data_IF_755110218533
#
_entry.id   IF_755110218533
#
_cell.length_a   1.000
_cell.length_b   1.000
_cell.length_c   1.000
_cell.angle_alpha   90.00
_cell.angle_beta   90.00
_cell.angle_gamma   90.00
#
_symmetry.space_group_name_H-M   'P 1'
#
loop_
_entity.id
_entity.type
_entity.pdbx_description
1 polymer ?
#
# COMPACT_ATOMS: atom_id res chain seq x y z
N UNK A 1 -16.98 -9.17 -1.93
CA UNK A 1 -15.70 -8.04 -2.37
C UNK A 1 -15.02 -8.56 -3.03
N UNK A 2 -15.10 -7.31 -4.11
CA UNK A 2 -14.02 -7.81 -5.46
C UNK A 2 -12.63 -7.94 -4.31
N UNK A 3 -11.77 -8.71 -4.79
CA UNK A 3 -10.20 -8.97 -4.19
C UNK A 3 -9.82 -9.46 -5.49
N UNK A 4 -8.27 -9.00 -5.59
CA UNK A 4 -7.68 -9.42 -6.89
C UNK A 4 -7.18 -11.07 -5.70
N UNK A 5 -7.36 -12.15 -6.28
CA UNK A 5 -7.03 -13.38 -6.28
C UNK A 5 -5.63 -14.02 -7.44
N UNK A 6 -4.49 -14.77 -6.15
CA UNK A 6 -3.60 -15.68 -7.63
C UNK A 6 -4.55 -16.40 -8.36
N UNK A 7 -5.70 -17.11 -7.72
CA UNK A 7 -6.51 -18.12 -8.64
C UNK A 7 -6.99 -17.02 -10.29
N UNK A 8 -7.93 -16.22 -9.86
CA UNK A 8 -8.84 -15.12 -10.67
C UNK A 8 -8.06 -13.94 -11.19
N UNK A 9 -6.26 -13.97 -11.52
CA UNK A 9 -5.62 -13.07 -12.08
C UNK A 9 -6.14 -12.05 -13.17
N UNK A 10 -7.34 -12.69 -13.94
CA UNK A 10 -7.62 -11.37 -14.97
C UNK A 10 -9.43 -11.17 -14.56
N UNK A 11 -9.89 -10.27 -13.39
CA UNK A 11 -10.65 -9.91 -13.22
C UNK A 11 -10.76 -8.31 -13.10
N UNK A 12 -11.40 -7.84 -13.79
CA UNK A 12 -12.02 -6.10 -13.83
C UNK A 12 -10.65 -5.18 -12.64
N UNK A 13 -11.27 -5.85 -11.72
CA UNK A 13 -9.94 -5.44 -10.36
C UNK A 13 -8.50 -5.56 -10.71
N UNK A 14 -8.48 -6.67 -10.68
CA UNK A 14 -6.83 -7.30 -10.93
C UNK A 14 -6.18 -6.54 -12.06
N UNK A 15 -7.06 -6.10 -13.30
CA UNK A 15 -6.20 -5.32 -14.03
C UNK A 15 -6.27 -3.46 -13.80
N UNK A 16 -7.09 -3.05 -13.15
CA UNK A 16 -7.09 -1.74 -12.20
C UNK A 16 -5.48 -1.76 -11.48
N UNK A 17 -5.48 -2.55 -10.80
CA UNK A 17 -4.41 -2.81 -9.46
C UNK A 17 -2.88 -3.21 -10.77
N UNK A 18 -3.25 -3.76 -11.32
CA UNK A 18 -2.46 -4.01 -12.63
C UNK A 18 -1.57 -2.64 -13.61
N UNK A 19 -2.86 -1.55 -13.74
CA UNK A 19 -2.54 -0.42 -14.06
C UNK A 19 -1.95 0.48 -13.07
N UNK A 20 -2.09 0.46 -11.91
CA UNK A 20 -1.52 1.29 -10.77
C UNK A 20 -0.39 1.07 -9.98
N UNK A 21 -0.43 -0.51 -10.05
CA UNK A 21 1.20 -0.77 -9.83
C UNK A 21 2.41 -0.68 -10.21
N UNK A 22 2.32 -0.39 -11.67
CA UNK A 22 3.12 -0.06 -12.78
C UNK A 22 4.36 1.15 -12.63
N UNK A 23 3.65 2.48 -12.58
CA UNK A 23 4.23 3.61 -12.22
C UNK A 23 5.10 3.53 -10.56
N UNK A 24 4.42 2.64 -9.52
CA UNK A 24 5.09 2.32 -8.40
C UNK A 24 6.40 1.55 -8.49
N UNK A 25 6.24 -0.01 -8.92
CA UNK A 25 7.46 -0.05 -9.31
C UNK A 25 8.25 0.01 -10.28
N UNK A 26 7.80 1.07 -11.03
CA UNK A 26 9.40 1.60 -12.00
C UNK A 26 10.04 2.55 -11.07
N UNK A 27 9.01 3.39 -10.33
CA UNK A 27 9.90 4.31 -9.13
C UNK A 27 10.61 3.30 -8.31
N UNK A 28 10.22 2.25 -7.59
CA UNK A 28 11.18 1.51 -7.16
C UNK A 28 12.29 0.75 -7.54
N UNK A 29 11.87 0.29 -8.56
CA UNK A 29 13.48 0.07 -9.13
C UNK A 29 14.73 0.83 -9.58
N UNK A 30 14.15 2.07 -9.53
CA UNK A 30 15.18 3.09 -10.00
C UNK A 30 15.13 3.16 -11.65
N UNK A 31 14.08 2.60 -12.32
CA UNK A 31 14.38 2.30 -13.88
C UNK A 31 13.93 3.79 -14.23
N UNK A 32 12.79 4.79 -13.46
CA UNK A 32 12.67 5.73 -13.71
C UNK A 32 13.24 6.87 -14.19
N UNK A 33 13.23 8.38 -14.56
CA UNK A 33 13.77 9.19 -15.24
C UNK A 33 14.75 9.82 -14.14
N UNK A 34 14.38 10.11 -12.78
CA UNK A 34 14.97 10.47 -11.36
C UNK A 34 14.68 9.86 -10.64
N UNK A 35 15.75 9.16 -10.10
CA UNK A 35 15.56 7.96 -8.96
C UNK A 35 14.99 8.56 -8.05
N UNK A 36 14.08 7.55 -7.39
CA UNK A 36 13.36 8.13 -5.79
C UNK A 36 14.00 7.45 -4.63
N UNK A 37 14.42 8.39 -3.74
CA UNK A 37 14.69 8.03 -2.58
C UNK A 37 13.78 6.96 -1.83
N UNK A 38 14.57 5.49 -1.15
CA UNK A 38 13.88 4.66 -0.64
C UNK A 38 12.11 4.64 -1.58
N UNK A 39 12.38 4.53 -3.06
CA UNK A 39 11.29 4.12 -3.85
C UNK A 39 10.77 2.79 -3.32
N UNK A 40 11.23 2.06 -2.79
CA UNK A 40 10.43 0.50 -2.70
C UNK A 40 9.85 0.82 -1.35
N UNK A 41 9.78 1.68 -0.79
CA UNK A 41 8.68 2.05 0.68
C UNK A 41 7.35 3.00 -0.22
N UNK A 42 6.41 2.09 -0.08
CA UNK A 42 5.12 2.89 -0.34
C UNK A 42 3.83 2.61 0.44
N UNK A 43 3.65 3.80 1.01
CA UNK A 43 2.87 4.42 2.07
C UNK A 43 1.05 4.51 1.07
N UNK A 44 0.44 3.65 1.53
CA UNK A 44 -1.49 3.81 1.21
C UNK A 44 -1.82 4.27 2.61
N UNK A 45 -2.68 5.39 1.99
CA UNK A 45 -3.32 5.99 3.64
C UNK A 45 -4.78 6.72 2.52
N UNK A 46 -5.36 7.79 3.21
CA UNK A 46 -6.27 8.23 2.80
C UNK A 46 -6.76 9.76 3.66
N UNK A 47 -7.49 10.42 3.35
CA UNK A 47 -7.81 11.94 4.05
C UNK A 47 -8.40 11.86 5.13
N UNK A 48 -9.57 10.82 5.44
CA UNK A 48 -10.53 10.36 5.91
C UNK A 48 -10.85 8.56 6.58
N UNK A 49 -11.38 8.44 7.62
CA UNK A 49 -11.51 7.34 7.91
C UNK A 49 -12.73 6.42 6.75
N UNK A 50 -11.99 5.11 6.58
CA UNK A 50 -13.45 4.14 5.39
C UNK A 50 -13.55 4.50 4.07
N UNK A 51 -12.37 5.36 3.65
CA UNK A 51 -12.31 5.81 2.25
C UNK A 51 -11.44 4.46 1.44
N UNK A 52 -11.04 3.41 2.27
CA UNK A 52 -10.49 1.97 1.50
C UNK A 52 -9.06 2.13 1.65
N UNK A 53 -8.58 2.98 1.97
CA UNK A 53 -6.96 2.31 1.99
C UNK A 53 -6.44 1.22 2.09
N UNK A 54 -7.05 0.66 3.37
CA UNK A 54 -7.06 -1.11 3.39
C UNK A 54 -6.72 -2.53 2.32
N UNK A 55 -7.85 -2.15 1.98
CA UNK A 55 -8.55 -3.05 0.97
C UNK A 55 -7.46 -2.70 -0.46
N UNK A 56 -6.90 -1.51 -0.39
CA UNK A 56 -5.80 -0.85 -1.52
C UNK A 56 -4.84 -1.29 -1.00
N UNK A 57 -4.16 -1.31 0.01
CA UNK A 57 -3.13 -1.95 0.40
C UNK A 57 -2.67 -3.32 0.22
N UNK A 58 -3.77 -3.81 0.39
CA UNK A 58 -3.94 -5.35 0.38
C UNK A 58 -3.97 -5.95 -1.21
N UNK A 59 -4.81 -5.83 -2.16
CA UNK A 59 -4.90 -5.77 -3.60
C UNK A 59 -3.09 -5.12 -3.82
N UNK A 60 -2.79 -4.05 -3.73
CA UNK A 60 -1.67 -3.83 -3.96
C UNK A 60 -0.93 -4.52 -4.03
N UNK A 61 -0.43 -4.97 -2.83
CA UNK A 61 0.47 -5.97 -2.13
C UNK A 61 0.54 -6.83 -2.87
N UNK A 62 -0.76 -7.84 -2.91
CA UNK A 62 -1.04 -8.99 -3.57
C UNK A 62 -0.68 -9.02 -5.25
N UNK A 63 -0.77 -7.61 -5.91
CA UNK A 63 -0.70 -7.37 -7.22
C UNK A 63 0.59 -7.61 -7.89
N UNK A 64 1.17 -6.81 -6.84
CA UNK A 64 2.91 -6.61 -6.70
C UNK A 64 3.80 -7.75 -6.52
N UNK A 65 2.90 -9.06 -5.57
CA UNK A 65 3.58 -10.32 -5.28
C UNK A 65 3.65 -11.18 -6.60
N UNK A 66 2.39 -10.82 -7.19
CA UNK A 66 2.46 -11.99 -8.50
C UNK A 66 3.63 -11.57 -9.95
N UNK A 67 4.49 -10.04 -9.44
CA UNK A 67 5.28 -9.79 -10.30
C UNK A 67 6.59 -10.53 -10.61
N UNK A 68 7.52 -11.06 -11.19
CA UNK A 68 8.09 -11.95 -10.93
C UNK A 68 8.98 -11.85 -10.50
N UNK A 69 10.02 -10.14 -10.50
CA UNK A 69 11.23 -9.97 -9.92
C UNK A 69 11.28 -9.02 -8.50
N UNK A 70 9.59 -9.59 -7.57
CA UNK A 70 9.78 -8.49 -6.39
C UNK A 70 8.68 -9.55 -5.36
N UNK A 71 9.38 -9.71 -4.19
CA UNK A 71 8.83 -10.06 -3.01
C UNK A 71 8.44 -8.78 -2.74
N UNK A 72 7.36 -8.80 -1.58
CA UNK A 72 6.33 -7.68 -1.41
C UNK A 72 6.47 -8.11 0.30
N UNK A 73 6.67 -7.11 0.88
CA UNK A 73 5.77 -7.08 2.56
C UNK A 73 4.76 -5.89 2.48
N UNK A 74 3.32 -7.03 3.40
CA UNK A 74 2.53 -5.66 3.65
C UNK A 74 2.87 -5.33 5.18
N UNK A 75 2.50 -4.21 5.21
CA UNK A 75 3.20 -3.38 7.11
C UNK A 75 1.46 -3.05 7.36
N UNK A 76 0.79 -3.23 8.37
CA UNK A 76 -0.51 -2.62 8.94
C UNK A 76 0.00 -1.66 9.77
N UNK A 77 0.46 -0.49 9.35
CA UNK A 77 0.69 1.06 9.95
C UNK A 77 0.42 1.58 11.12
N UNK A 78 -1.79 1.08 10.58
CA UNK A 78 -2.74 1.43 11.60
C UNK A 78 -2.65 0.90 12.81
N UNK A 79 -1.60 1.14 13.60
CA UNK A 79 -1.52 0.37 15.09
C UNK A 79 -2.97 1.07 15.80
N UNK A 80 -3.71 2.10 15.49
CA UNK A 80 -5.07 2.58 16.01
C UNK A 80 -6.31 1.90 15.97
N UNK A 81 -5.84 1.00 14.63
CA UNK A 81 -7.56 0.41 13.83
C UNK A 81 -6.78 -0.30 12.71
N UNK A 82 -6.28 -1.76 13.23
CA UNK A 82 -5.41 -2.30 12.83
C UNK A 82 -6.09 -3.46 11.69
N UNK A 83 -6.08 -3.49 10.66
CA UNK A 83 -7.35 -4.03 10.01
C UNK A 83 -6.57 -4.77 8.56
N UNK A 84 -5.64 -5.55 8.67
CA UNK A 84 -4.88 -6.46 7.48
C UNK A 84 -5.16 -7.60 8.16
N UNK A 85 -4.85 -7.94 9.31
CA UNK A 85 -5.33 -9.31 9.55
C UNK A 85 -7.29 -9.41 9.78
N UNK A 86 -7.34 -8.54 10.34
CA UNK A 86 -8.99 -8.65 10.02
C UNK A 86 -9.51 -8.86 9.32
N UNK A 87 -9.25 -8.43 7.86
CA UNK A 87 -9.69 -8.09 6.14
C UNK A 87 -9.52 -9.92 5.89
N UNK A 88 -7.96 -10.32 6.56
CA UNK A 88 -8.11 -11.89 6.06
C UNK A 88 -8.69 -12.79 7.11
N UNK A 89 -9.54 -12.87 7.81
CA UNK A 89 -10.03 -13.63 9.24
C UNK A 89 -9.14 -14.08 9.96
N UNK A 90 -8.13 -13.33 10.76
CA UNK A 90 -6.73 -13.73 11.15
C UNK A 90 -6.46 -13.17 12.45
N UNK A 91 -6.65 -13.88 13.54
CA UNK A 91 -6.85 -13.51 14.63
C UNK A 91 -5.30 -12.00 15.01
N UNK A 92 -4.94 -11.30 15.74
CA UNK A 92 -4.24 -10.13 16.22
C UNK A 92 -3.22 -11.09 16.65
N UNK A 93 -1.82 -10.64 15.92
CA UNK A 93 -0.29 -11.34 16.00
C UNK A 93 0.03 -10.17 16.96
N UNK A 94 1.01 -10.24 16.94
CA UNK A 94 2.48 -9.76 17.71
C UNK A 94 3.19 -9.01 16.33
N UNK A 95 3.22 -8.14 16.48
CA UNK A 95 3.68 -6.95 15.04
C UNK A 95 4.92 -6.23 14.95
N UNK A 96 4.46 -5.00 14.22
CA UNK A 96 5.40 -4.08 14.23
C UNK A 96 5.30 -3.35 15.65
N UNK A 97 4.62 -2.94 16.53
CA UNK A 97 4.74 -2.20 17.69
C UNK A 97 5.58 -3.38 18.89
N UNK A 98 5.23 -4.43 18.63
CA UNK A 98 5.59 -5.57 19.55
C UNK A 98 7.69 -5.22 18.95
N UNK A 99 7.85 -5.31 17.82
CA UNK A 99 9.50 -4.67 17.42
C UNK A 99 9.92 -3.82 17.83
N UNK A 100 9.13 -2.33 17.94
CA UNK A 100 9.77 -1.45 18.45
C UNK A 100 9.79 -1.02 19.94
N UNK A 101 8.81 -1.77 20.79
CA UNK A 101 8.63 -1.47 22.43
C UNK A 101 9.63 -2.82 23.35
N UNK A 102 9.97 -4.07 22.53
CA UNK A 102 10.89 -4.89 22.97
C UNK A 102 12.01 -5.44 22.18
N UNK A 103 12.63 -5.12 23.29
CA UNK A 103 14.53 -5.03 22.95
C UNK A 103 14.51 -6.64 22.41
N UNK A 104 13.86 -7.78 22.64
CA UNK A 104 14.28 -9.31 22.66
C UNK A 104 13.26 -9.63 21.34
N UNK A 105 12.19 -8.78 20.75
CA UNK A 105 11.72 -8.78 18.75
C UNK A 105 12.56 -8.55 18.07
N UNK A 106 12.79 -9.55 17.18
CA UNK A 106 13.32 -8.71 15.91
C UNK A 106 12.31 -9.17 14.93
N UNK A 107 12.31 -8.27 13.91
CA UNK A 107 11.61 -8.19 12.45
C UNK A 107 11.03 -9.38 11.79
N UNK A 108 11.75 -10.48 11.84
CA UNK A 108 11.78 -12.03 11.30
C UNK A 108 10.78 -12.74 12.27
N UNK A 109 10.50 -12.43 13.95
CA UNK A 109 9.91 -13.00 14.54
C UNK A 109 8.51 -13.02 14.78
N UNK A 110 8.21 -11.83 13.91
CA UNK A 110 6.79 -11.39 13.51
C UNK A 110 6.30 -11.25 12.25
N UNK A 111 6.82 -11.65 11.54
CA UNK A 111 6.53 -12.25 10.07
C UNK A 111 5.54 -13.12 9.84
N UNK A 112 4.95 -12.78 9.31
CA UNK A 112 3.58 -13.87 9.18
C UNK A 112 3.46 -14.13 7.36
N UNK A 113 3.95 -15.89 7.19
CA UNK A 113 4.16 -16.15 5.61
C UNK A 113 2.56 -16.09 5.40
N UNK A 114 1.89 -15.94 3.94
CA UNK A 114 0.94 -15.73 3.74
C UNK A 114 0.82 -17.29 2.59
N UNK A 115 -0.13 -17.52 2.20
CA UNK A 115 -0.44 -18.73 0.90
C UNK A 115 0.20 -18.11 -0.33
N UNK A 116 0.57 -17.02 -0.65
CA UNK A 116 0.75 -16.09 -1.50
C UNK A 116 2.50 -16.15 -1.36
N UNK A 117 3.05 -16.73 -2.46
CA UNK A 117 4.78 -17.28 -2.26
C UNK A 117 5.41 -16.18 -1.53
N UNK A 118 5.19 -15.00 -2.66
CA UNK A 118 6.49 -13.62 -2.42
C UNK A 118 5.38 -12.78 -1.68
N UNK A 119 4.62 -12.66 -0.92
CA UNK A 119 3.77 -11.96 0.29
C UNK A 119 3.96 -11.80 1.37
N UNK A 120 4.65 -11.76 2.15
CA UNK A 120 4.60 -11.81 3.73
C UNK A 120 4.10 -10.17 4.35
N UNK A 121 3.28 -10.36 5.59
CA UNK A 121 2.85 -9.51 6.56
C UNK A 121 3.72 -9.40 7.72
N UNK A 122 3.40 -8.09 7.80
CA UNK A 122 3.84 -7.50 9.39
C UNK A 122 2.81 -6.73 10.10
N UNK A 123 1.88 -7.78 10.99
CA UNK A 123 0.82 -6.97 11.78
C UNK A 123 1.30 -5.40 12.82
N UNK A 124 -0.04 -4.97 12.98
CA UNK A 124 0.22 -4.17 13.74
C UNK A 124 1.25 -4.25 15.08
N UNK A 125 0.78 -5.55 15.57
CA UNK A 125 1.34 -6.04 17.24
C UNK A 125 0.29 -5.39 17.65
N UNK A 126 0.61 -5.47 19.29
CA UNK A 126 -0.14 -4.77 20.44
C UNK A 126 0.06 -3.39 20.63
N UNK A 127 -1.72 -3.07 21.11
CA UNK A 127 -1.43 -1.81 20.88
C UNK A 127 -0.76 -1.13 21.88
N UNK A 128 -0.17 0.05 21.98
CA UNK A 128 0.73 0.60 23.61
C UNK A 128 0.04 1.98 23.33
N UNK A 129 0.30 2.44 24.52
CA UNK A 129 -0.39 3.99 25.10
C UNK A 129 0.13 4.81 24.21
N UNK A 130 1.77 4.64 24.01
CA UNK A 130 3.07 5.69 23.21
C UNK A 130 2.33 5.38 21.67
N UNK A 131 2.18 4.89 21.02
CA UNK A 131 1.77 4.68 19.96
C UNK A 131 2.32 5.74 18.86
N UNK A 132 2.08 6.56 18.95
CA UNK A 132 2.19 7.82 17.98
C UNK A 132 3.62 8.27 18.14
N UNK A 133 4.36 8.16 19.90
CA UNK A 133 5.77 8.03 19.66
C UNK A 133 6.56 7.13 19.63
N UNK A 134 6.02 6.34 19.79
CA UNK A 134 6.73 5.10 18.72
C UNK A 134 6.86 5.05 17.61
N UNK A 135 6.17 5.53 17.07
CA UNK A 135 6.18 5.66 15.41
C UNK A 135 6.87 6.55 14.81
N UNK A 136 7.04 8.14 15.52
CA UNK A 136 7.80 9.27 15.39
C UNK A 136 9.09 9.12 15.59
N UNK A 137 9.62 7.56 16.22
CA UNK A 137 11.10 7.70 17.50
C UNK A 137 12.27 7.36 16.39
N UNK A 138 13.28 7.46 16.74
CA UNK A 138 14.68 6.86 15.84
C UNK A 138 14.24 5.25 15.54
N UNK A 139 13.97 4.57 16.82
CA UNK A 139 13.52 2.97 16.89
C UNK A 139 12.95 2.59 15.12
N UNK A 140 11.74 3.63 14.69
CA UNK A 140 11.07 3.01 14.13
C UNK A 140 11.99 4.03 12.20
N UNK A 141 12.70 5.05 12.45
CA UNK A 141 13.70 5.69 11.69
C UNK A 141 14.42 4.19 11.41
N UNK A 142 15.29 3.62 12.09
CA UNK A 142 16.09 2.68 11.81
C UNK A 142 15.70 1.42 11.21
N UNK A 143 14.37 0.99 12.04
CA UNK A 143 13.22 -0.42 10.98
C UNK A 143 13.15 -0.09 9.10
N UNK A 144 12.54 1.22 9.51
CA UNK A 144 12.42 2.01 7.82
C UNK A 144 13.64 1.93 7.15
N UNK A 145 14.57 2.32 7.24
CA UNK A 145 16.11 2.07 6.88
C UNK A 145 16.08 0.32 6.54
N UNK A 146 16.25 0.29 7.55
CA UNK A 146 16.56 -1.25 7.69
C UNK A 146 15.79 -2.36 6.95
N UNK A 147 13.81 -1.87 6.57
CA UNK A 147 13.61 -2.52 5.23
C UNK A 147 13.62 -2.31 4.01
N UNK A 148 14.10 -0.73 3.85
CA UNK A 148 13.98 -0.72 2.49
C UNK A 148 15.23 -0.89 1.87
N UNK A 149 16.93 -1.15 2.61
CA UNK A 149 18.43 -1.76 2.56
C UNK A 149 18.10 -3.25 2.40
N UNK A 150 17.60 -3.93 3.25
CA UNK A 150 17.84 -5.31 3.48
C UNK A 150 18.06 -6.09 2.43
N UNK A 151 16.43 -5.81 1.22
CA UNK A 151 16.78 -6.70 0.11
C UNK A 151 16.17 -5.91 -0.76
N UNK A 152 16.77 -5.67 -2.07
CA UNK A 152 16.95 -4.77 -3.48
C UNK A 152 15.44 -5.22 -3.80
N UNK A 153 14.93 -6.25 -4.01
CA UNK A 153 14.15 -6.69 -4.66
C UNK A 153 12.89 -6.68 -3.66
N UNK A 154 12.59 -5.95 -2.56
CA UNK A 154 11.57 -5.80 -1.81
C UNK A 154 10.92 -4.99 -1.92
N UNK A 155 9.59 -5.05 -2.03
CA UNK A 155 8.70 -3.56 -1.70
C UNK A 155 8.35 -3.86 -0.62
N UNK A 156 8.09 -2.51 0.03
CA UNK A 156 7.25 -2.71 1.66
C UNK A 156 6.04 -1.55 1.34
N UNK A 157 4.76 -2.49 1.41
CA UNK A 157 3.59 -1.59 1.35
C UNK A 157 2.70 -1.24 2.43
N UNK A 158 2.85 0.23 3.19
CA UNK A 158 1.94 0.64 4.91
C UNK A 158 0.24 0.58 4.35
N UNK A 159 -0.06 -0.30 5.27
CA UNK A 159 -1.13 0.30 5.52
C UNK A 159 -1.28 1.35 6.45
N UNK A 160 -1.79 2.07 6.10
CA UNK A 160 -1.68 3.10 7.53
C UNK A 160 -3.00 4.08 7.69
N UNK A 161 -3.03 5.06 8.58
CA UNK A 161 -3.81 5.82 9.03
C UNK A 161 -4.61 6.78 8.46
N UNK A 162 -6.07 7.33 8.56
CA UNK A 162 -6.08 8.52 7.59
C UNK A 162 -5.03 9.98 7.94
N UNK A 163 -4.74 10.75 6.98
CA UNK A 163 -3.84 12.02 7.53
C UNK A 163 -4.80 13.16 8.19
N UNK A 164 -6.01 13.10 7.96
CA UNK A 164 -7.02 14.20 8.28
C UNK A 164 -7.26 13.66 9.82
N UNK A 165 -6.94 12.76 10.59
CA UNK A 165 -7.68 12.61 11.94
C UNK A 165 -6.15 12.17 12.77
N UNK A 166 -5.25 11.38 12.44
CA UNK A 166 -3.84 11.09 13.21
C UNK A 166 -2.72 12.17 12.87
N UNK A 167 -1.72 12.08 13.65
CA UNK A 167 -0.84 12.48 13.65
C UNK A 167 0.47 11.29 13.16
N UNK A 168 0.40 10.30 13.70
CA UNK A 168 1.02 8.72 13.26
C UNK A 168 0.86 8.78 11.53
N UNK A 169 0.25 9.22 10.93
CA UNK A 169 0.25 9.06 9.31
C UNK A 169 1.18 9.97 9.15
N UNK A 170 1.20 10.93 9.57
CA UNK A 170 2.24 12.31 9.56
C UNK A 170 3.57 11.96 9.39
N UNK A 171 3.72 11.23 10.24
CA UNK A 171 5.03 11.30 10.75
C UNK A 171 5.37 10.19 9.89
N UNK A 172 5.41 8.71 9.30
CA UNK A 172 4.97 7.79 8.45
C UNK A 172 5.35 8.41 7.34
N UNK A 173 4.35 9.63 6.27
CA UNK A 173 4.54 10.02 5.37
C UNK A 173 6.30 10.63 5.19
N UNK A 174 6.98 11.09 6.09
CA UNK A 174 8.29 12.12 5.72
C UNK A 174 9.37 10.88 5.78
N UNK A 175 9.38 9.44 5.83
CA UNK A 175 10.02 8.61 5.66
C UNK A 175 9.28 7.70 4.07
N UNK A 176 8.73 8.00 3.71
CA UNK A 176 7.81 6.93 2.54
C UNK A 176 8.76 7.80 0.99
N UNK A 177 8.86 6.88 -0.05
CA UNK A 177 9.65 7.34 -1.15
C UNK A 177 8.43 7.36 -2.12
N UNK A 178 7.26 6.68 -1.85
CA UNK A 178 5.95 6.55 -2.80
C UNK A 178 4.34 6.31 -1.72
N UNK A 179 3.87 7.70 -1.53
CA UNK A 179 2.46 7.79 -1.18
C UNK A 179 1.83 7.72 -2.38
N UNK A 180 0.29 6.39 -1.94
CA UNK A 180 -0.99 6.37 -2.76
C UNK A 180 -2.12 6.80 -1.63
N UNK A 181 -2.68 8.23 -2.01
CA UNK A 181 -3.53 8.53 -1.50
C UNK A 181 -4.90 8.11 -2.00
N UNK A 182 -5.86 7.21 -1.66
CA UNK A 182 -7.25 7.09 -1.46
C UNK A 182 -8.07 8.09 -1.56
N UNK A 183 -8.87 8.05 -2.32
CA UNK A 183 -9.55 9.09 -1.98
C UNK A 183 -11.54 8.31 -2.62
N UNK A 184 -12.40 9.03 -1.81
CA UNK A 184 -13.49 7.65 -1.79
C UNK A 184 -14.18 8.36 -3.08
N UNK A 185 -14.79 8.27 -3.91
CA UNK A 185 -15.68 8.70 -4.99
C UNK A 185 -16.98 9.35 -4.65
N UNK A 186 -17.46 10.43 -4.99
CA UNK A 186 -18.80 11.02 -4.55
C UNK A 186 -18.91 11.62 -2.54
N UNK A 187 -17.54 11.14 -2.44
CA UNK A 187 -18.07 11.56 -1.00
C UNK A 187 -17.27 12.08 -0.15
N UNK A 188 -15.72 12.20 -0.63
CA UNK A 188 -14.14 13.32 -0.73
C UNK A 188 -14.32 14.34 -0.88
N UNK A 189 -14.56 15.45 0.00
CA UNK A 189 -14.61 16.69 -0.29
C UNK A 189 -13.00 16.80 -1.07
N UNK A 190 -12.85 18.01 -2.44
CA UNK A 190 -12.18 18.72 -2.68
C UNK A 190 -11.12 19.36 -1.64
N UNK A 191 -11.69 19.58 -0.62
CA UNK A 191 -11.35 20.48 0.72
C UNK A 191 -10.46 19.44 1.09
N UNK A 192 -10.71 18.37 1.50
CA UNK A 192 -10.31 17.66 2.93
C UNK A 192 -8.88 17.01 1.74
N UNK A 193 -9.20 16.54 0.29
CA UNK A 193 -8.11 15.89 -0.44
C UNK A 193 -6.78 17.17 -0.61
N UNK A 194 -7.28 18.51 -0.81
CA UNK A 194 -6.24 19.25 -1.18
C UNK A 194 -5.46 19.36 0.87
N UNK A 195 -5.88 19.24 1.48
CA UNK A 195 -5.55 19.14 3.20
C UNK A 195 -4.86 18.02 3.03
N UNK A 196 -5.32 16.94 2.99
CA UNK A 196 -4.67 15.59 2.50
C UNK A 196 -3.64 15.74 1.92
N UNK A 197 -3.38 16.59 0.50
CA UNK A 197 -2.22 16.56 -0.06
C UNK A 197 -0.89 17.54 0.86
N UNK A 198 -1.42 18.49 1.24
CA UNK A 198 -0.19 19.04 1.77
C UNK A 198 0.41 18.51 2.62
N UNK A 199 -0.59 18.06 3.51
CA UNK A 199 0.13 16.86 4.61
C UNK A 199 1.38 16.37 4.28
N UNK A 200 1.56 15.81 2.91
CA UNK A 200 2.28 14.93 2.50
C UNK A 200 3.37 15.35 1.56
N UNK A 201 3.64 16.96 1.46
CA UNK A 201 3.79 17.61 0.26
C UNK A 201 5.46 17.06 0.05
N UNK A 202 6.23 16.89 1.51
CA UNK A 202 7.57 16.22 1.29
C UNK A 202 7.66 15.16 0.86
N UNK A 203 6.88 14.33 0.24
CA UNK A 203 7.01 12.75 -0.04
C UNK A 203 7.30 13.08 -1.72
N UNK A 204 7.90 12.37 -2.44
CA UNK A 204 8.80 12.59 -3.58
C UNK A 204 7.55 12.05 -4.79
N UNK A 205 6.99 11.12 -4.16
CA UNK A 205 5.95 10.33 -5.53
C UNK A 205 4.92 10.62 -4.68
N UNK A 206 3.88 11.00 -5.20
CA UNK A 206 2.45 10.99 -4.74
C UNK A 206 1.61 10.69 -6.09
N UNK A 207 0.84 10.07 -5.62
CA UNK A 207 -0.55 9.21 -6.93
C UNK A 207 -1.48 9.47 -6.09
N UNK A 208 -2.50 9.91 -6.49
CA UNK A 208 -4.26 9.86 -6.20
C UNK A 208 -4.83 8.37 -6.74
N UNK A 209 -5.98 7.44 -5.88
CA UNK A 209 -6.48 6.83 -5.84
C UNK A 209 -8.23 6.73 -6.14
N UNK A 210 -9.14 7.13 -6.77
CA UNK A 210 -10.65 7.16 -6.62
C UNK A 210 -11.02 5.67 -6.60
N UNK A 211 -11.71 5.52 -5.35
CA UNK A 211 -12.34 4.00 -4.76
C UNK A 211 -13.58 4.82 -4.72
N UNK A 212 -14.61 3.20 -4.67
CA UNK A 212 -16.12 3.10 -4.74
C UNK A 212 -16.37 3.59 -5.98
N UNK A 213 -15.98 3.73 -7.08
CA UNK A 213 -16.60 4.34 -8.17
C UNK A 213 -18.03 3.55 -8.63
N UNK A 214 -18.62 4.24 -8.64
CA UNK A 214 -20.25 3.88 -9.47
C UNK A 214 -19.89 3.53 -10.74
N UNK A 215 -20.28 2.20 -11.66
CA UNK A 215 -19.80 1.90 -12.93
C UNK A 215 -21.18 2.22 -13.37
N UNK A 216 -22.04 3.18 -12.91
CA UNK A 216 -23.58 3.98 -13.60
C UNK A 216 -23.33 5.04 -13.77
N UNK A 217 -22.21 5.44 -14.70
CA UNK A 217 -22.27 6.99 -15.09
C UNK A 217 -22.36 6.84 -16.32
N UNK A 218 -22.55 7.85 -17.31
CA UNK A 218 -22.57 8.30 -19.10
C UNK A 218 -21.37 7.84 -19.18
N UNK A 219 -20.20 7.43 -18.90
CA UNK A 219 -18.52 7.06 -19.19
C UNK A 219 -18.09 5.85 -18.95
N UNK A 220 -19.36 4.60 -18.37
CA UNK A 220 -18.66 3.77 -17.50
C UNK A 220 -18.54 2.83 -19.24
N UNK A 221 -17.48 3.35 -20.27
CA UNK A 221 -16.92 2.76 -21.80
C UNK A 221 -15.51 3.63 -21.93
N UNK A 222 -14.99 3.79 -21.10
CA UNK A 222 -14.04 4.39 -20.95
C UNK A 222 -13.04 3.38 -20.72
N UNK A 223 -12.96 2.45 -21.45
CA UNK A 223 -11.67 1.31 -21.36
C UNK A 223 -10.77 2.47 -22.20
N UNK A 224 -9.80 2.49 -21.84
CA UNK A 224 -8.08 2.70 -21.87
C UNK A 224 -7.74 2.01 -23.25
N UNK A 225 -8.32 2.56 -24.38
CA UNK A 225 -7.39 1.59 -25.82
C UNK A 225 -6.72 1.56 -25.56
N UNK A 226 -5.34 0.36 -25.72
CA UNK A 226 -4.19 0.16 -26.50
C UNK A 226 -5.06 -1.11 -26.96
N UNK A 227 -5.28 -0.79 -28.33
CA UNK A 227 -5.38 -2.40 -29.47
C UNK A 227 -4.34 -3.08 -29.43
N UNK A 228 -3.94 -4.06 -28.89
CA UNK A 228 -2.92 -5.39 -29.53
C UNK A 228 -3.49 -5.97 -30.37
N UNK A 229 -4.21 -5.62 -31.63
CA UNK A 229 -5.33 -6.59 -32.90
C UNK A 229 -4.38 -7.77 -33.42
N UNK A 230 -4.42 -8.45 -32.51
CA UNK A 230 -3.51 -10.10 -32.74
C UNK A 230 -4.70 -10.00 -34.45
N UNK A 231 -3.78 -10.02 -35.34
CA UNK A 231 -4.39 -10.22 -36.49
C UNK A 231 -4.78 -12.06 -37.01
N UNK A 232 -6.10 -12.29 -36.80
CA UNK A 232 -6.94 -13.76 -37.27
C UNK A 232 -6.56 -13.59 -38.88
N UNK A 233 -5.59 -13.93 -40.17
CA UNK A 233 -5.83 -14.09 -41.00
C UNK A 233 -6.94 -15.33 -41.21
N UNK A 234 -7.75 -14.99 -41.81
CA UNK A 234 -8.78 -16.06 -42.28
C UNK A 234 -8.32 -16.69 -43.58
N UNK A 235 -8.24 -17.51 -43.59
CA UNK A 235 -7.79 -18.44 -45.07
C UNK A 235 -9.90 -19.23 -45.16
N UNK A 236 -9.48 -18.23 -46.46
CA UNK A 236 -10.77 -18.42 -47.19
C UNK A 236 -10.46 -18.52 -48.68
#
# INVERSE_FOLDING_TARGET
MGMVTPDHPRSSIAEEYRVIKRPLLKNASGSGSTPVKDGNLIMVTSALPGEGKSFTALNLAISMAMELDHTVLLVDADVSKPSVLRTLGLQPQRGLMDVLTNSDTSLPDVLLRTNIEKLSILPAGNTHQRATEVLASEGMMRLLDEMATRYADRIIVFDSPPLLVTTEARALATHMGQIVLVVEAERTTHSAVKQAVQMIEACPVKMSLLNKCSTHGPGGYYGYGYGYGYGAENDA
#
